data_IF_958908619611
#
_entry.id   IF_958908619611
#
_cell.length_a   1.000
_cell.length_b   1.000
_cell.length_c   1.000
_cell.angle_alpha   90.00
_cell.angle_beta   90.00
_cell.angle_gamma   90.00
#
_symmetry.space_group_name_H-M   'P 1'
#
loop_
_entity.id
_entity.type
_entity.pdbx_description
1 polymer ?
#
# COMPACT_ATOMS: atom_id res chain seq x y z
N UNK A 1 31.04 -92.11 6.24
CA UNK A 1 30.98 -90.54 7.42
C UNK A 1 29.68 -89.92 6.94
N UNK A 2 28.37 -90.12 7.16
CA UNK A 2 27.36 -89.89 6.72
C UNK A 2 26.55 -88.68 7.51
N UNK A 3 26.18 -87.49 7.19
CA UNK A 3 25.34 -86.47 7.70
C UNK A 3 24.20 -86.56 7.95
N UNK A 4 23.56 -87.33 9.23
CA UNK A 4 22.17 -87.00 9.58
C UNK A 4 22.01 -85.63 9.69
N UNK A 5 21.07 -84.96 8.64
CA UNK A 5 20.53 -83.78 8.45
C UNK A 5 18.92 -84.00 9.53
N UNK A 6 19.23 -83.25 10.45
CA UNK A 6 18.09 -83.22 11.63
C UNK A 6 16.63 -82.65 10.65
N UNK A 7 15.34 -83.37 10.49
CA UNK A 7 14.46 -82.90 10.51
C UNK A 7 13.65 -81.94 11.22
N UNK A 8 13.13 -80.69 10.42
CA UNK A 8 12.68 -79.85 11.24
C UNK A 8 11.65 -79.99 11.75
N UNK A 9 11.18 -80.16 13.04
CA UNK A 9 10.31 -80.42 13.76
C UNK A 9 8.53 -79.25 13.28
N UNK A 10 7.95 -80.04 12.85
CA UNK A 10 6.81 -79.80 12.49
C UNK A 10 5.95 -78.54 13.38
N UNK A 11 6.29 -77.82 13.94
CA UNK A 11 5.76 -76.86 14.70
C UNK A 11 4.04 -76.78 14.48
N UNK A 12 3.21 -77.05 15.36
CA UNK A 12 1.85 -77.30 15.43
C UNK A 12 1.18 -75.86 15.98
N UNK A 13 1.02 -75.46 14.58
CA UNK A 13 0.73 -73.30 15.03
C UNK A 13 -0.45 -73.61 14.80
N UNK A 14 -0.75 -73.54 16.31
CA UNK A 14 -2.75 -72.77 16.75
C UNK A 14 -3.37 -71.92 16.13
N UNK A 15 -4.80 -72.33 16.50
CA UNK A 15 -5.29 -70.81 15.75
C UNK A 15 -5.52 -69.80 16.48
N UNK A 16 -4.89 -70.14 17.95
CA UNK A 16 -5.00 -68.87 18.29
C UNK A 16 -3.51 -67.83 18.35
N UNK A 17 -2.34 -68.51 18.08
CA UNK A 17 -1.57 -67.70 17.13
C UNK A 17 -1.85 -66.80 16.09
N UNK A 18 -2.65 -67.69 15.22
CA UNK A 18 -2.66 -66.44 14.41
C UNK A 18 -3.82 -65.77 14.68
N UNK A 19 -4.71 -65.82 15.49
CA UNK A 19 -6.01 -65.02 15.51
C UNK A 19 -4.68 -63.39 16.58
N UNK A 20 -4.22 -63.71 16.74
CA UNK A 20 -3.01 -62.99 17.91
C UNK A 20 -2.06 -62.17 16.83
N UNK A 21 -1.56 -62.74 15.89
CA UNK A 21 -0.78 -62.35 14.68
C UNK A 21 -1.96 -61.12 13.67
N UNK A 22 -2.90 -61.51 13.79
CA UNK A 22 -3.73 -61.20 12.86
C UNK A 22 -4.62 -59.62 13.47
N UNK A 23 -4.51 -59.40 14.94
CA UNK A 23 -4.74 -58.43 15.73
C UNK A 23 -3.62 -57.14 15.46
N UNK A 24 -2.48 -58.40 16.02
CA UNK A 24 -1.09 -56.99 15.93
C UNK A 24 -1.21 -56.46 14.55
N UNK A 25 -1.30 -57.69 13.14
CA UNK A 25 -1.25 -56.71 11.88
C UNK A 25 -1.97 -55.60 11.71
N UNK A 26 -3.65 -55.70 11.97
CA UNK A 26 -4.69 -54.61 12.32
C UNK A 26 -3.80 -53.61 12.71
N UNK A 27 -3.71 -53.45 13.87
CA UNK A 27 -3.22 -52.45 14.99
C UNK A 27 -1.95 -51.90 14.60
N UNK A 28 -0.88 -52.86 13.61
CA UNK A 28 -0.09 -51.74 12.46
C UNK A 28 -0.20 -50.90 11.38
N UNK A 29 -1.58 -51.81 11.13
CA UNK A 29 -2.32 -50.98 9.32
C UNK A 29 -2.80 -49.51 10.52
N UNK A 30 -3.46 -50.03 11.77
CA UNK A 30 -4.03 -48.50 11.91
C UNK A 30 -3.21 -47.41 12.51
N UNK A 31 -2.35 -47.64 13.06
CA UNK A 31 -0.83 -46.81 13.25
C UNK A 31 -0.02 -46.38 11.70
N UNK A 32 0.43 -47.30 10.84
CA UNK A 32 0.82 -46.54 9.44
C UNK A 32 -0.43 -45.60 8.58
N UNK A 33 -1.99 -46.26 9.10
CA UNK A 33 -2.85 -45.23 8.72
C UNK A 33 -2.67 -43.86 9.18
N UNK A 34 -2.54 -43.70 10.34
CA UNK A 34 -2.42 -42.49 11.28
C UNK A 34 -1.32 -42.06 10.58
N UNK A 35 0.08 -42.51 10.64
CA UNK A 35 1.10 -41.59 10.59
C UNK A 35 0.61 -41.07 9.22
N UNK A 36 0.46 -41.75 7.86
CA UNK A 36 0.53 -41.31 7.17
C UNK A 36 -0.67 -39.74 6.67
N UNK A 37 -1.52 -39.80 7.47
CA UNK A 37 -2.20 -38.77 7.54
C UNK A 37 -1.17 -37.76 8.31
N UNK A 38 -0.70 -37.73 9.83
CA UNK A 38 0.05 -36.76 9.77
C UNK A 38 1.13 -36.41 9.47
N UNK A 39 1.63 -37.05 8.53
CA UNK A 39 2.70 -36.87 7.36
C UNK A 39 1.77 -35.84 6.32
N UNK A 40 0.64 -36.63 5.70
CA UNK A 40 0.18 -35.31 5.01
C UNK A 40 -0.39 -34.14 5.38
N UNK A 41 -0.66 -34.04 6.34
CA UNK A 41 -0.96 -33.11 7.18
C UNK A 41 0.07 -32.05 7.44
N UNK A 42 1.47 -32.38 7.51
CA UNK A 42 2.49 -31.71 8.12
C UNK A 42 3.21 -31.18 6.78
N UNK A 43 3.07 -31.83 5.77
CA UNK A 43 3.12 -31.95 4.10
C UNK A 43 2.36 -30.35 3.22
N UNK A 44 1.27 -30.99 4.02
CA UNK A 44 0.50 -29.64 3.53
C UNK A 44 0.46 -28.25 4.15
N UNK A 45 0.74 -28.35 5.33
CA UNK A 45 1.42 -27.44 6.42
C UNK A 45 2.80 -26.55 5.87
N UNK A 46 3.50 -27.34 5.76
CA UNK A 46 4.87 -26.93 5.00
C UNK A 46 4.57 -26.40 3.98
N UNK A 47 4.31 -26.48 2.58
CA UNK A 47 3.54 -26.14 1.14
C UNK A 47 2.88 -24.95 1.52
N UNK A 48 1.59 -24.96 2.25
CA UNK A 48 0.79 -23.89 2.86
C UNK A 48 1.94 -22.22 3.12
N UNK A 49 2.98 -22.61 4.58
CA UNK A 49 3.79 -21.71 4.96
C UNK A 49 4.60 -21.33 3.65
N UNK A 50 5.18 -22.09 2.82
CA UNK A 50 6.16 -21.48 1.49
C UNK A 50 5.51 -20.90 1.08
N UNK A 51 4.19 -21.22 0.59
CA UNK A 51 3.26 -20.29 -0.56
C UNK A 51 2.93 -18.83 0.43
N UNK A 52 2.92 -18.64 1.74
CA UNK A 52 2.53 -17.03 2.25
C UNK A 52 4.10 -16.55 2.34
N UNK A 53 5.25 -17.24 2.98
CA UNK A 53 6.25 -16.29 2.66
C UNK A 53 6.38 -16.28 1.03
N UNK A 54 6.34 -16.75 0.14
CA UNK A 54 6.18 -16.21 -1.50
C UNK A 54 5.80 -14.81 -1.48
N UNK A 55 4.32 -15.48 -0.87
CA UNK A 55 3.17 -14.57 -0.94
C UNK A 55 3.99 -12.99 -0.45
N UNK A 56 4.29 -12.98 0.91
CA UNK A 56 5.16 -12.17 1.71
C UNK A 56 5.86 -11.22 1.02
N UNK A 57 6.66 -12.23 0.77
CA UNK A 57 8.32 -11.68 -0.32
C UNK A 57 7.33 -10.89 -1.42
N UNK A 58 6.50 -11.65 -2.47
CA UNK A 58 6.38 -10.35 -3.56
C UNK A 58 5.30 -8.92 -3.33
N UNK A 59 4.52 -9.18 -1.99
CA UNK A 59 3.71 -8.10 -1.57
C UNK A 59 4.76 -7.27 -1.07
N UNK A 60 5.80 -7.61 -0.34
CA UNK A 60 6.70 -6.46 -0.19
C UNK A 60 7.48 -5.76 -1.41
N UNK A 61 7.84 -6.97 -2.52
CA UNK A 61 8.92 -6.04 -3.88
C UNK A 61 7.65 -5.29 -4.51
N UNK A 62 6.16 -5.33 -4.23
CA UNK A 62 5.33 -4.23 -4.91
C UNK A 62 4.73 -3.13 -4.34
N UNK A 63 4.73 -3.35 -2.99
CA UNK A 63 4.83 -2.39 -1.97
C UNK A 63 6.27 -1.19 -2.16
N UNK A 64 7.44 -1.73 -2.27
CA UNK A 64 8.54 -1.19 -2.55
C UNK A 64 8.66 0.04 -4.46
N UNK A 65 8.04 -1.05 -5.44
CA UNK A 65 7.73 -0.51 -6.26
C UNK A 65 6.88 0.40 -6.56
N UNK A 66 5.63 0.46 -5.77
CA UNK A 66 4.94 1.31 -5.82
C UNK A 66 5.18 2.70 -5.22
N UNK A 67 6.14 2.83 -4.00
CA UNK A 67 6.89 3.52 -3.80
C UNK A 67 7.86 4.47 -4.39
N UNK A 68 8.54 3.82 -4.80
CA UNK A 68 9.84 4.17 -6.01
C UNK A 68 9.15 5.25 -7.17
N UNK A 69 7.90 4.68 -7.62
CA UNK A 69 7.40 5.13 -8.78
C UNK A 69 6.49 6.52 -8.23
N UNK A 70 6.14 6.54 -6.66
CA UNK A 70 5.34 7.65 -6.16
C UNK A 70 6.52 8.89 -6.07
N UNK A 71 7.80 8.69 -5.16
CA UNK A 71 9.16 9.25 -5.32
C UNK A 71 9.64 9.79 -6.82
N UNK A 72 9.64 9.03 -7.88
CA UNK A 72 10.40 9.44 -9.30
C UNK A 72 8.98 10.00 -9.43
N UNK A 73 7.77 10.62 -9.65
CA UNK A 73 6.98 11.20 -10.44
C UNK A 73 6.82 12.44 -9.29
N UNK A 74 6.78 12.44 -8.13
CA UNK A 74 7.31 13.81 -7.06
C UNK A 74 8.35 14.20 -7.34
N UNK A 75 9.71 14.01 -7.36
CA UNK A 75 10.84 14.39 -8.07
C UNK A 75 10.69 14.89 -9.43
N UNK A 76 10.09 14.67 -10.34
CA UNK A 76 10.12 14.62 -11.60
C UNK A 76 8.84 16.10 -11.46
N UNK A 77 8.03 15.93 -11.16
CA UNK A 77 7.09 17.19 -10.75
C UNK A 77 7.79 18.70 -10.39
N UNK A 78 8.70 17.99 -9.06
CA UNK A 78 9.06 19.46 -8.29
C UNK A 78 10.24 19.93 -9.63
N UNK A 79 11.06 19.04 -10.29
CA UNK A 79 12.44 19.88 -10.96
C UNK A 79 12.00 20.22 -12.42
N UNK A 80 10.19 20.12 -12.73
CA UNK A 80 9.74 20.38 -14.11
C UNK A 80 9.46 21.57 -13.51
N UNK A 81 8.65 22.05 -12.03
CA UNK A 81 8.17 22.99 -11.41
C UNK A 81 9.38 23.84 -11.28
N UNK A 82 10.78 23.83 -11.33
CA UNK A 82 11.46 24.64 -11.22
C UNK A 82 12.39 25.25 -11.69
N UNK A 83 12.30 24.25 -13.19
CA UNK A 83 12.71 24.79 -14.04
C UNK A 83 11.78 25.58 -14.99
N UNK A 84 10.19 25.59 -14.83
CA UNK A 84 9.60 26.60 -15.45
C UNK A 84 9.62 27.38 -15.02
N UNK A 85 9.56 27.53 -13.64
CA UNK A 85 9.99 28.67 -12.53
C UNK A 85 11.16 29.73 -12.84
N UNK A 86 12.38 29.27 -13.06
CA UNK A 86 13.31 29.30 -13.80
C UNK A 86 13.33 30.36 -15.08
N UNK A 87 12.95 29.46 -16.43
CA UNK A 87 12.63 29.74 -17.38
C UNK A 87 10.91 31.04 -17.50
N UNK A 88 10.87 31.05 -16.86
CA UNK A 88 9.47 32.32 -16.60
C UNK A 88 10.20 33.46 -16.19
N UNK A 89 11.45 33.26 -15.38
CA UNK A 89 12.61 34.92 -14.67
C UNK A 89 12.80 34.62 -15.58
N UNK A 90 13.34 34.40 -16.77
CA UNK A 90 14.72 34.22 -17.67
C UNK A 90 13.73 34.93 -18.53
N UNK A 91 12.38 34.64 -19.53
CA UNK A 91 11.64 35.21 -20.03
C UNK A 91 10.80 36.53 -19.46
N UNK A 92 10.96 36.88 -18.64
CA UNK A 92 10.07 37.78 -18.03
C UNK A 92 11.68 39.52 -18.31
N UNK A 93 12.42 38.97 -18.57
CA UNK A 93 13.71 40.00 -18.80
C UNK A 93 13.62 40.14 -20.23
N UNK A 94 13.21 39.33 -21.07
CA UNK A 94 13.24 39.32 -22.32
C UNK A 94 11.82 39.93 -22.91
N UNK A 95 10.79 40.09 -22.61
CA UNK A 95 9.59 40.12 -23.04
C UNK A 95 9.11 41.79 -22.08
N UNK A 96 8.74 42.85 -23.45
CA UNK A 96 8.68 43.89 -22.85
C UNK A 96 7.32 44.43 -22.97
N UNK A 97 6.48 43.06 -23.37
CA UNK A 97 4.95 43.27 -23.47
C UNK A 97 4.59 42.67 -22.26
N UNK A 98 4.01 43.59 -20.76
CA UNK A 98 3.67 42.87 -19.78
C UNK A 98 2.25 42.05 -19.93
N UNK A 99 1.00 42.24 -20.82
CA UNK A 99 0.35 41.59 -21.71
C UNK A 99 0.74 39.95 -22.18
N UNK A 100 1.80 40.04 -23.04
CA UNK A 100 1.79 38.95 -23.66
C UNK A 100 2.19 37.71 -22.47
N UNK A 101 3.58 38.52 -21.85
CA UNK A 101 3.62 37.98 -20.89
C UNK A 101 3.28 36.99 -19.64
N UNK A 102 1.77 38.23 -19.18
CA UNK A 102 1.42 36.92 -18.47
C UNK A 102 0.02 36.14 -18.92
N UNK A 103 0.14 36.69 -20.48
CA UNK A 103 -0.81 34.99 -21.23
C UNK A 103 -0.02 34.16 -20.73
N UNK A 104 1.18 33.85 -21.22
CA UNK A 104 1.56 32.86 -21.04
C UNK A 104 1.90 32.28 -20.07
N UNK A 105 1.99 33.17 -18.80
CA UNK A 105 2.83 32.97 -17.48
C UNK A 105 0.87 32.04 -17.19
N UNK A 106 -0.20 32.62 -17.18
CA UNK A 106 -1.35 32.11 -17.08
C UNK A 106 -1.18 30.58 -17.73
N UNK A 107 -0.91 30.41 -19.13
CA UNK A 107 -0.50 29.06 -19.47
C UNK A 107 -0.03 28.21 -18.90
N UNK A 108 0.84 28.80 -18.49
CA UNK A 108 1.93 27.76 -17.48
C UNK A 108 1.82 27.46 -16.32
N UNK A 109 0.97 28.29 -15.52
CA UNK A 109 0.49 28.12 -14.44
C UNK A 109 -0.59 27.07 -14.62
N UNK A 110 -1.55 27.37 -15.30
CA UNK A 110 -2.86 26.35 -15.23
C UNK A 110 -2.34 24.94 -15.84
N UNK A 111 -1.16 24.99 -16.81
CA UNK A 111 -0.38 23.45 -16.97
C UNK A 111 0.03 22.79 -15.64
N UNK A 112 1.11 23.58 -14.45
CA UNK A 112 1.08 22.72 -13.35
C UNK A 112 0.16 22.22 -12.58
N UNK A 113 -0.95 23.32 -12.64
CA UNK A 113 -1.51 22.97 -11.80
C UNK A 113 -2.93 21.92 -11.84
N UNK A 114 -2.89 21.60 -13.37
CA UNK A 114 -3.57 20.47 -13.61
C UNK A 114 -2.18 19.14 -13.48
N UNK A 115 -1.30 19.55 -13.78
CA UNK A 115 -0.35 18.36 -13.59
C UNK A 115 0.08 18.40 -11.61
N UNK A 116 -0.14 19.04 -11.00
CA UNK A 116 -0.44 18.46 -9.72
C UNK A 116 -1.49 18.00 -9.31
N UNK A 117 -2.51 18.18 -9.77
CA UNK A 117 -3.66 17.92 -9.21
C UNK A 117 -3.55 15.93 -9.87
N UNK A 118 -2.93 15.48 -10.79
CA UNK A 118 -3.25 14.39 -11.34
C UNK A 118 -2.19 13.86 -10.55
N UNK A 119 -0.75 14.54 -9.91
CA UNK A 119 0.08 14.06 -8.94
C UNK A 119 -1.11 13.45 -7.44
N UNK A 120 -1.59 14.75 -7.06
CA UNK A 120 -2.31 14.70 -5.99
C UNK A 120 -2.99 13.29 -6.11
N UNK A 121 -4.10 13.20 -6.70
CA UNK A 121 -5.16 11.83 -7.32
C UNK A 121 -4.10 10.71 -6.80
N UNK A 122 -2.65 10.91 -7.90
CA UNK A 122 -2.56 9.68 -7.59
C UNK A 122 -1.79 9.08 -6.57
N UNK A 123 -1.10 10.28 -5.53
CA UNK A 123 -0.51 10.15 -4.13
C UNK A 123 -2.04 9.69 -3.33
N UNK A 124 -2.70 9.90 -3.59
CA UNK A 124 -4.42 9.22 -2.75
C UNK A 124 -4.86 7.87 -3.33
N UNK A 125 -4.53 7.62 -4.43
CA UNK A 125 -4.84 6.43 -4.97
C UNK A 125 -3.63 5.19 -4.39
N UNK A 126 -2.23 5.75 -4.10
CA UNK A 126 -1.26 5.13 -4.00
C UNK A 126 -1.52 4.70 -2.49
N UNK A 127 -1.71 5.52 -1.45
CA UNK A 127 -1.76 5.45 -0.43
C UNK A 127 -2.92 4.53 -0.22
N UNK A 128 -3.96 4.29 -0.43
CA UNK A 128 -5.01 3.21 -0.06
C UNK A 128 -4.31 2.20 -0.81
N UNK A 129 -3.56 2.10 -1.77
CA UNK A 129 -3.04 0.38 -2.24
C UNK A 129 -2.28 0.27 -0.46
N UNK A 130 -1.32 0.78 -0.52
CA UNK A 130 -0.34 1.08 0.46
C UNK A 130 -1.08 0.17 1.73
N UNK A 131 -1.73 0.62 1.90
CA UNK A 131 -2.49 0.69 3.56
C UNK A 131 -3.47 -0.98 3.54
N UNK A 132 -3.90 -1.36 2.11
CA UNK A 132 -4.02 -2.36 1.78
C UNK A 132 -3.09 -3.44 1.78
N UNK A 133 -2.02 -3.01 1.34
CA UNK A 133 -0.78 -4.31 1.24
C UNK A 133 0.13 -4.43 2.86
N UNK A 134 0.04 -3.55 3.41
CA UNK A 134 0.31 -3.28 5.14
C UNK A 134 -0.66 -4.23 5.95
N UNK A 135 -2.20 -4.14 5.69
CA UNK A 135 -3.16 -4.88 5.94
C UNK A 135 -2.68 -6.61 6.07
N UNK A 136 -2.61 -7.14 4.28
CA UNK A 136 -2.15 -8.15 3.78
C UNK A 136 -1.07 -8.52 4.64
N UNK A 137 -0.14 -8.19 4.54
CA UNK A 137 1.57 -8.33 5.31
C UNK A 137 1.33 -8.63 6.78
N UNK A 138 0.46 -7.47 7.39
CA UNK A 138 0.01 -7.81 9.06
C UNK A 138 -0.70 -9.30 9.16
N UNK A 139 -1.97 -9.68 8.29
CA UNK A 139 -2.35 -10.93 8.61
C UNK A 139 -1.72 -11.78 8.13
N UNK A 140 -0.50 -11.87 6.89
CA UNK A 140 0.12 -13.28 7.25
C UNK A 140 1.12 -13.48 8.30
N UNK A 141 1.98 -11.83 9.01
CA UNK A 141 2.66 -12.05 10.04
C UNK A 141 1.77 -12.50 11.10
N UNK A 142 0.71 -12.27 11.44
CA UNK A 142 -0.21 -12.42 12.68
C UNK A 142 -0.56 -14.47 12.39
N UNK A 143 -0.53 -15.09 11.34
CA UNK A 143 -0.57 -16.11 11.08
C UNK A 143 0.28 -16.93 11.80
N UNK A 144 1.61 -16.90 11.30
CA UNK A 144 2.50 -17.55 11.67
C UNK A 144 3.11 -17.14 13.05
N UNK A 145 2.39 -16.16 14.04
CA UNK A 145 2.60 -15.66 15.34
C UNK A 145 1.81 -16.79 15.81
N UNK A 146 0.29 -17.25 15.12
CA UNK A 146 -0.54 -17.65 15.83
C UNK A 146 -0.11 -19.53 15.83
N UNK A 147 0.41 -19.62 14.81
CA UNK A 147 1.07 -20.92 14.36
C UNK A 147 1.69 -21.26 15.00
N UNK A 148 3.68 -20.70 15.09
CA UNK A 148 4.55 -20.63 16.08
C UNK A 148 4.78 -19.42 17.20
N UNK A 149 4.44 -19.78 18.57
CA UNK A 149 4.61 -18.73 19.23
C UNK A 149 6.20 -18.29 19.63
N UNK A 150 7.11 -19.00 19.76
CA UNK A 150 8.67 -18.24 19.62
C UNK A 150 8.86 -17.47 19.10
N UNK A 151 8.39 -17.74 17.77
CA UNK A 151 8.54 -16.40 16.72
C UNK A 151 8.56 -14.44 17.30
N UNK A 152 7.23 -14.83 17.61
CA UNK A 152 6.83 -13.51 18.71
C UNK A 152 7.73 -12.21 19.10
N UNK A 153 8.81 -13.22 19.79
CA UNK A 153 10.15 -11.98 20.54
C UNK A 153 11.06 -11.65 19.76
N UNK A 154 11.17 -12.27 18.58
CA UNK A 154 12.49 -12.04 17.21
C UNK A 154 11.21 -10.78 16.39
N UNK A 155 10.34 -10.38 16.85
CA UNK A 155 9.70 -9.37 15.46
C UNK A 155 10.16 -7.87 16.24
N UNK A 156 10.64 -7.62 14.97
CA UNK A 156 10.44 -6.00 15.15
C UNK A 156 9.85 -4.59 15.24
N UNK A 157 8.88 -5.37 14.47
CA UNK A 157 7.54 -4.55 14.34
C UNK A 157 6.68 -5.14 15.55
N UNK A 158 5.71 -4.38 15.58
CA UNK A 158 4.64 -4.47 16.16
C UNK A 158 3.54 -5.05 15.69
N UNK A 159 2.70 -6.31 16.14
CA UNK A 159 1.33 -6.99 15.24
C UNK A 159 0.29 -5.71 15.34
N UNK A 160 0.50 -5.35 14.45
CA UNK A 160 -0.82 -4.52 14.81
C UNK A 160 -2.39 -5.83 15.08
N UNK A 161 -2.91 -5.32 16.06
CA UNK A 161 -3.69 -6.08 16.01
C UNK A 161 -5.09 -5.72 15.14
N UNK A 162 -5.64 -7.05 14.68
CA UNK A 162 -6.57 -6.92 13.67
C UNK A 162 -7.81 -6.01 15.13
N UNK A 163 -8.48 -4.88 14.79
CA UNK A 163 -9.30 -4.30 15.56
C UNK A 163 -10.59 -5.31 15.41
N UNK A 164 -10.44 -6.95 16.45
CA UNK A 164 -11.24 -7.21 16.56
C UNK A 164 -12.81 -6.18 18.42
N UNK A 165 -13.68 -6.04 16.84
CA UNK A 165 -14.82 -5.84 17.96
C UNK A 165 -14.95 -4.35 17.80
N UNK A 166 -14.10 -3.37 17.39
CA UNK A 166 -14.46 -2.23 17.51
C UNK A 166 -15.17 -1.66 16.20
N UNK A 167 -16.42 -1.45 15.96
CA UNK A 167 -17.05 -1.26 14.81
C UNK A 167 -16.89 0.04 14.23
N UNK A 168 -16.44 -0.34 13.00
CA UNK A 168 -15.89 0.34 11.58
C UNK A 168 -14.99 1.59 11.85
N UNK A 169 -14.71 2.16 13.24
CA UNK A 169 -14.17 3.41 13.66
C UNK A 169 -12.54 2.49 13.30
N UNK A 170 -11.80 2.76 12.78
CA UNK A 170 -10.42 2.27 12.09
C UNK A 170 -9.81 3.51 12.40
N UNK A 171 -9.27 3.64 13.67
CA UNK A 171 -7.82 4.72 14.06
C UNK A 171 -7.27 4.00 12.72
N UNK A 172 -6.95 4.95 11.50
CA UNK A 172 -6.50 4.86 10.29
C UNK A 172 -5.30 5.24 10.41
N UNK A 173 -4.65 4.35 11.24
CA UNK A 173 -3.01 5.21 10.96
C UNK A 173 -2.83 5.49 10.17
N UNK A 174 -2.67 7.08 9.94
CA UNK A 174 -2.46 8.33 9.34
C UNK A 174 -1.25 7.65 8.16
N UNK A 175 -0.95 7.54 7.26
CA UNK A 175 -0.13 7.07 6.26
C UNK A 175 1.28 7.59 6.95
N UNK A 176 1.84 7.01 8.05
CA UNK A 176 3.08 7.61 8.36
C UNK A 176 4.17 7.64 7.41
N UNK A 177 4.38 7.42 6.44
CA UNK A 177 5.10 7.04 5.05
C UNK A 177 5.06 8.42 3.96
N UNK A 178 4.09 9.14 3.96
CA UNK A 178 3.84 10.36 3.10
C UNK A 178 3.99 11.52 4.19
N UNK A 179 5.32 12.12 4.27
CA UNK A 179 5.13 13.07 5.47
C UNK A 179 4.38 14.14 4.98
N UNK A 180 3.33 14.06 5.98
CA UNK A 180 2.32 15.20 5.74
C UNK A 180 2.54 16.48 5.33
N UNK A 181 3.90 16.48 5.71
CA UNK A 181 4.13 18.08 5.57
C UNK A 181 4.22 17.67 3.65
N UNK A 182 4.60 17.03 2.72
CA UNK A 182 5.12 16.97 1.95
C UNK A 182 3.69 17.23 0.72
N UNK A 183 2.49 16.29 1.03
CA UNK A 183 1.18 16.59 0.47
C UNK A 183 0.63 17.72 0.79
N UNK A 184 0.74 18.10 1.98
CA UNK A 184 0.42 19.44 2.28
C UNK A 184 1.38 20.92 1.47
N UNK A 185 2.51 20.71 0.91
CA UNK A 185 3.38 21.39 0.61
C UNK A 185 2.72 21.76 -0.93
N UNK A 186 2.79 20.00 -1.60
CA UNK A 186 2.11 20.22 -3.07
C UNK A 186 0.34 20.50 -3.07
N UNK A 187 -0.29 20.56 -1.94
CA UNK A 187 -1.78 21.33 -2.31
C UNK A 187 -1.46 22.83 -2.03
N UNK A 188 -0.89 23.48 -1.29
CA UNK A 188 -0.57 24.63 -0.88
C UNK A 188 -0.15 25.08 -2.23
N UNK A 189 0.90 24.27 -3.35
CA UNK A 189 1.64 24.87 -4.11
C UNK A 189 0.58 24.98 -5.41
N UNK A 190 -0.24 24.05 -5.43
CA UNK A 190 -1.85 23.81 -6.21
C UNK A 190 -2.55 24.93 -6.17
N UNK A 191 -2.77 25.57 -4.37
CA UNK A 191 -3.67 26.57 -4.17
C UNK A 191 -3.11 27.75 -4.67
N UNK A 192 -1.73 28.14 -4.91
CA UNK A 192 -1.24 29.00 -5.07
C UNK A 192 -1.46 29.41 -6.74
N UNK A 193 -1.31 28.21 -7.40
CA UNK A 193 -0.83 28.12 -8.67
C UNK A 193 -2.82 28.73 -9.30
N UNK A 194 -3.20 27.86 -8.49
CA UNK A 194 -5.01 28.49 -9.01
C UNK A 194 -5.45 29.25 -8.70
N UNK A 195 -4.96 29.96 -7.39
CA UNK A 195 -5.27 31.69 -7.17
C UNK A 195 -4.29 32.78 -7.68
N UNK A 196 -3.52 32.01 -8.44
CA UNK A 196 -2.68 32.70 -9.38
C UNK A 196 -3.11 33.26 -10.70
N UNK A 197 -3.83 31.40 -11.56
CA UNK A 197 -3.99 31.86 -12.56
C UNK A 197 -5.91 32.79 -12.39
N UNK A 198 -6.30 32.08 -11.18
CA UNK A 198 -7.74 33.45 -11.39
C UNK A 198 -7.70 34.65 -11.20
N UNK A 199 -7.24 34.90 -10.40
CA UNK A 199 -6.37 36.22 -10.12
C UNK A 199 -5.60 37.01 -11.40
N UNK A 200 -4.76 36.43 -12.60
CA UNK A 200 -4.61 36.47 -13.41
C UNK A 200 -5.58 36.87 -14.60
N UNK A 201 -6.54 36.41 -14.43
CA UNK A 201 -7.47 36.07 -15.80
C UNK A 201 -8.53 37.24 -15.44
N UNK A 202 -8.30 37.75 -14.01
CA UNK A 202 -9.33 38.62 -14.05
C UNK A 202 -8.72 39.60 -14.10
N UNK A 203 -7.34 40.45 -13.69
CA UNK A 203 -7.07 41.22 -14.46
C UNK A 203 -6.74 41.31 -15.57
N UNK A 204 -6.42 40.56 -16.89
CA UNK A 204 -6.66 40.22 -18.01
C UNK A 204 -8.51 41.20 -18.67
N UNK A 205 -9.24 40.64 -17.98
CA UNK A 205 -10.38 40.76 -18.45
C UNK A 205 -11.20 42.47 -17.70
N UNK A 206 -11.01 42.70 -16.73
CA UNK A 206 -10.94 44.42 -16.12
C UNK A 206 -10.07 45.42 -16.38
N UNK A 207 -10.33 46.09 -17.38
CA UNK A 207 -9.51 47.20 -17.99
C UNK A 207 -9.54 48.82 -17.32
N UNK A 208 -9.78 48.27 -15.46
CA UNK A 208 -9.87 49.40 -14.92
C UNK A 208 -8.82 49.48 -13.81
N UNK A 209 -8.08 50.25 -13.35
CA UNK A 209 -6.68 50.54 -13.09
C UNK A 209 -6.56 50.74 -11.92
N UNK A 210 -7.67 50.27 -10.70
CA UNK A 210 -7.78 50.37 -9.36
C UNK A 210 -7.39 48.89 -8.60
N UNK A 211 -7.84 47.84 -9.43
CA UNK A 211 -8.09 46.77 -8.49
C UNK A 211 -7.17 45.41 -8.29
N UNK A 212 -5.67 45.91 -8.43
CA UNK A 212 -4.88 44.96 -8.49
C UNK A 212 -4.68 44.31 -7.11
N UNK A 213 -4.78 45.01 -6.41
CA UNK A 213 -4.42 44.62 -5.12
C UNK A 213 -6.08 43.64 -4.71
N UNK A 214 -7.13 44.27 -4.81
CA UNK A 214 -8.33 43.47 -4.68
C UNK A 214 -8.41 41.60 -5.11
N UNK A 215 -7.40 41.73 -6.56
CA UNK A 215 -7.38 40.58 -7.44
C UNK A 215 -6.75 39.79 -6.81
N UNK A 216 -5.56 40.11 -6.16
CA UNK A 216 -4.49 39.33 -5.26
C UNK A 216 -5.09 38.65 -4.35
N UNK A 217 -5.76 39.26 -3.23
CA UNK A 217 -5.98 38.96 -1.77
C UNK A 217 -7.22 38.06 -2.30
N UNK A 218 -8.32 38.52 -3.60
CA UNK A 218 -9.47 37.37 -4.14
C UNK A 218 -8.74 35.62 -4.92
N UNK A 219 -7.72 35.93 -5.24
CA UNK A 219 -7.28 34.49 -5.72
C UNK A 219 -6.52 34.16 -4.76
N UNK A 220 -6.13 35.21 -3.86
CA UNK A 220 -5.79 33.75 -2.50
C UNK A 220 -6.77 33.20 -1.58
N UNK A 221 -8.07 34.15 -1.73
CA UNK A 221 -9.50 33.43 -0.82
C UNK A 221 -9.64 32.35 -1.83
N UNK A 222 -9.76 32.11 -3.08
CA UNK A 222 -10.55 30.83 -3.83
C UNK A 222 -9.38 30.26 -3.76
N UNK A 223 -7.64 30.39 -3.85
CA UNK A 223 -7.10 28.76 -3.29
C UNK A 223 -7.24 27.93 -2.17
N UNK A 224 -7.67 29.54 -1.19
CA UNK A 224 -7.84 28.78 0.27
C UNK A 224 -9.19 28.16 0.23
N UNK A 225 -10.16 28.41 -0.18
CA UNK A 225 -11.49 28.23 -0.53
C UNK A 225 -11.57 26.89 -1.23
N UNK A 226 -10.98 26.73 -2.16
CA UNK A 226 -10.46 25.51 -3.10
C UNK A 226 -9.91 24.15 -2.33
N UNK A 227 -8.80 24.94 -1.68
CA UNK A 227 -8.03 23.55 -0.69
C UNK A 227 -9.28 23.44 0.47
N UNK A 228 -10.03 24.13 1.20
CA UNK A 228 -10.98 23.51 2.27
C UNK A 228 -12.00 22.69 1.43
N UNK A 229 -12.54 23.43 0.27
CA UNK A 229 -13.36 22.33 -0.96
C UNK A 229 -12.36 20.77 -0.93
N UNK A 230 -11.55 21.07 -1.66
CA UNK A 230 -10.58 19.50 -1.61
C UNK A 230 -10.99 18.74 -0.50
N UNK A 231 -10.69 19.26 0.90
CA UNK A 231 -10.29 18.93 2.05
C UNK A 231 -12.15 17.91 2.21
N UNK A 232 -13.19 19.12 2.01
CA UNK A 232 -14.48 18.38 2.06
C UNK A 232 -14.45 17.30 1.33
N UNK A 233 -14.36 16.99 0.40
CA UNK A 233 -14.58 16.29 -1.22
C UNK A 233 -13.95 14.83 -0.50
N UNK A 234 -12.68 15.29 -0.05
CA UNK A 234 -12.07 13.41 0.47
C UNK A 234 -12.63 13.63 1.77
N UNK A 235 -13.01 14.15 2.69
CA UNK A 235 -13.86 13.15 3.68
C UNK A 235 -15.38 12.66 3.26
N UNK A 236 -15.55 13.11 2.54
CA UNK A 236 -17.29 12.97 1.69
C UNK A 236 -16.50 11.21 1.16
N UNK A 237 -15.53 11.45 0.15
CA UNK A 237 -15.23 10.24 -0.55
C UNK A 237 -14.78 8.79 0.53
N UNK A 238 -14.35 9.43 1.52
CA UNK A 238 -13.90 8.72 3.03
C UNK A 238 -15.10 8.08 3.51
N UNK A 239 -15.94 8.63 4.02
CA UNK A 239 -17.44 8.68 4.65
C UNK A 239 -17.99 7.48 3.57
N UNK A 240 -18.04 7.40 2.25
CA UNK A 240 -18.90 6.29 1.03
C UNK A 240 -18.33 5.58 1.70
N UNK A 241 -16.64 5.41 1.47
CA UNK A 241 -16.15 3.78 1.42
C UNK A 241 -16.28 3.22 3.03
N UNK A 242 -16.21 3.79 4.07
CA UNK A 242 -16.81 3.57 5.23
C UNK A 242 -18.02 3.39 5.50
N UNK A 243 -18.90 3.03 4.15
CA UNK A 243 -20.48 3.16 4.61
C UNK A 243 -20.54 1.53 3.93
N UNK A 244 -19.86 1.20 3.08
CA UNK A 244 -20.06 -0.06 2.24
C UNK A 244 -19.15 -1.10 3.06
#
# INVERSE_FOLDING_TARGET
>A
MTCEKPMPQSNHITHEDILEQLNSLKSQLELLQKQSLNVAAASSRDNGAKFLLREFNELGHFWRHTDARMESALNLYLTASSLVVAGLVYLSQQVTDLRIFISLMILVAAGLFIGGLILVSRIVSTAALKAEYIHALNLIRRYFVDTNNPIKDYLVLPLADSPKGAGHRSTQSRPIWVPASLTRAINAWNGILFGFVIGAVIWLTEQGVSLPIIIGVGGIAAGLCFLALMRLTQKRTRRANEAH
#
